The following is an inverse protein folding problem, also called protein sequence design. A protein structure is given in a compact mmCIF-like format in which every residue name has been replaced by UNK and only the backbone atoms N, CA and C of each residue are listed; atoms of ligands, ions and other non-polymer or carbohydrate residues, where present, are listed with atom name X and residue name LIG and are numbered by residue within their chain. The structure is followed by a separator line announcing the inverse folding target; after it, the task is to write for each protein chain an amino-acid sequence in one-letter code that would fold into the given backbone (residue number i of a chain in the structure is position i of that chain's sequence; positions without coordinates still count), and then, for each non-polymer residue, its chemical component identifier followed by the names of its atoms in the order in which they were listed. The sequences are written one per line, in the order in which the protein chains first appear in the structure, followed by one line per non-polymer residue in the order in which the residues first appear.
data_IF_274669555166
#
_entry.id   IF_274669555166
#
_cell.length_a   1.000
_cell.length_b   1.000
_cell.length_c   1.000
_cell.angle_alpha   90.00
_cell.angle_beta   90.00
_cell.angle_gamma   90.00
#
_symmetry.space_group_name_H-M   'P 1'
#
loop_
_entity.id
_entity.type
_entity.pdbx_description
1 polymer ?
#
# COMPACT_ATOMS: atom_id res chain seq x y z
N UNK A 1 -20.50 7.61 -26.27
CA UNK A 1 -19.26 7.79 -26.08
C UNK A 1 -18.91 5.59 -25.27
N UNK A 2 -18.15 5.44 -25.16
CA UNK A 2 -17.59 3.76 -24.90
C UNK A 2 -16.87 4.06 -23.79
N UNK A 3 -17.56 4.21 -22.52
CA UNK A 3 -16.95 3.98 -21.47
C UNK A 3 -16.00 2.60 -20.82
N UNK A 4 -14.60 2.45 -21.11
CA UNK A 4 -13.59 1.59 -20.88
C UNK A 4 -13.90 1.22 -19.45
N UNK A 5 -13.99 0.55 -18.94
CA UNK A 5 -13.19 0.26 -16.97
C UNK A 5 -12.35 -1.02 -17.31
N UNK A 6 -11.41 -0.68 -17.15
CA UNK A 6 -10.37 -1.74 -16.24
C UNK A 6 -10.51 -2.32 -14.86
N UNK A 7 -10.01 -3.34 -14.01
CA UNK A 7 -9.97 -3.59 -12.94
C UNK A 7 -8.97 -4.84 -13.04
N UNK A 8 -7.30 -4.77 -13.36
CA UNK A 8 -6.67 -6.24 -12.97
C UNK A 8 -6.17 -5.70 -11.39
N UNK A 9 -5.16 -7.17 -11.49
CA UNK A 9 -4.77 -7.35 -9.87
C UNK A 9 -3.61 -6.86 -10.18
N UNK A 10 -3.28 -5.78 -9.28
CA UNK A 10 -1.87 -5.18 -8.94
C UNK A 10 -1.21 -5.38 -8.01
N UNK A 11 0.07 -5.85 -7.85
CA UNK A 11 0.84 -5.53 -6.56
C UNK A 11 1.83 -4.29 -6.53
N UNK A 12 1.87 -3.79 -5.44
CA UNK A 12 2.56 -2.81 -5.26
C UNK A 12 3.59 -2.88 -4.84
N UNK A 13 5.08 -2.18 -4.93
CA UNK A 13 6.19 -2.36 -4.04
C UNK A 13 5.98 -1.02 -3.90
N UNK A 14 6.45 -0.18 -2.20
CA UNK A 14 6.27 0.53 -2.13
C UNK A 14 7.04 0.70 -0.45
N UNK A 15 8.62 1.54 -0.48
CA UNK A 15 9.66 1.92 0.67
C UNK A 15 8.55 2.71 1.40
N UNK A 16 8.05 2.49 2.29
CA UNK A 16 8.17 3.95 3.20
C UNK A 16 8.84 3.27 4.67
N UNK A 17 9.46 4.90 5.50
CA UNK A 17 9.85 5.08 6.60
C UNK A 17 8.93 5.17 7.79
N UNK A 18 9.01 3.87 8.07
CA UNK A 18 8.31 3.85 9.63
C UNK A 18 9.17 3.91 10.69
N UNK A 19 9.57 5.57 11.05
CA UNK A 19 10.85 5.79 12.07
C UNK A 19 11.05 5.24 13.81
N UNK A 20 9.93 4.49 13.80
CA UNK A 20 9.78 3.40 15.17
C UNK A 20 9.69 2.46 14.84
N UNK A 21 10.05 1.57 13.53
CA UNK A 21 10.11 0.37 13.28
C UNK A 21 11.91 -0.16 13.26
N UNK A 22 11.75 -1.22 14.30
CA UNK A 22 13.20 -1.63 14.57
C UNK A 22 13.45 -2.59 13.53
N UNK A 23 14.76 -2.79 13.06
CA UNK A 23 14.97 -3.79 12.19
C UNK A 23 14.44 -5.40 12.12
N UNK A 24 13.94 -6.02 12.92
CA UNK A 24 13.18 -7.01 13.53
C UNK A 24 11.92 -6.86 14.01
N UNK A 25 11.37 -6.07 13.24
CA UNK A 25 9.41 -5.89 13.70
C UNK A 25 8.72 -6.67 13.83
N UNK A 26 7.86 -6.89 15.00
CA UNK A 26 7.04 -8.10 15.34
C UNK A 26 5.98 -7.54 14.15
N UNK A 27 5.18 -8.44 13.88
CA UNK A 27 4.12 -8.11 13.18
C UNK A 27 2.99 -7.04 13.75
N UNK A 28 2.74 -7.56 14.96
CA UNK A 28 1.71 -6.92 15.82
C UNK A 28 2.53 -5.04 15.89
N UNK A 29 4.00 -4.99 16.03
CA UNK A 29 4.42 -3.22 15.61
C UNK A 29 3.90 -2.87 14.24
N UNK A 30 3.78 -3.46 13.05
CA UNK A 30 3.72 -2.97 11.84
C UNK A 30 2.14 -3.10 11.77
N UNK A 31 1.11 -3.88 12.24
CA UNK A 31 -0.40 -3.56 11.93
C UNK A 31 -0.65 -2.07 12.41
N UNK A 32 0.15 -1.89 13.68
CA UNK A 32 -0.38 -0.45 13.70
C UNK A 32 -0.39 0.44 13.15
N UNK A 33 0.74 0.55 12.40
CA UNK A 33 1.12 1.70 11.25
C UNK A 33 0.52 1.10 9.99
N UNK A 34 -0.73 0.73 10.06
CA UNK A 34 -1.45 0.35 8.61
C UNK A 34 -2.56 1.14 8.26
N UNK A 35 -2.78 2.23 9.07
CA UNK A 35 -3.59 3.38 8.92
C UNK A 35 -2.92 4.55 7.94
N UNK A 36 -1.51 4.45 8.36
CA UNK A 36 -0.32 5.44 7.58
C UNK A 36 -0.43 4.54 6.42
N UNK A 37 0.11 3.85 6.80
CA UNK A 37 0.89 3.13 5.35
C UNK A 37 -0.41 3.00 4.32
N UNK A 38 -1.81 2.98 4.91
CA UNK A 38 -2.69 3.01 3.64
C UNK A 38 -3.08 4.32 3.29
N UNK A 39 -2.92 5.64 4.26
CA UNK A 39 -3.28 6.79 3.77
C UNK A 39 -2.19 7.01 2.78
N UNK A 40 -0.64 6.94 3.31
CA UNK A 40 0.27 7.28 2.04
C UNK A 40 -0.07 6.48 0.81
N UNK A 41 -0.30 5.48 1.09
CA UNK A 41 -0.75 4.25 -0.44
C UNK A 41 -1.66 5.09 -1.09
N UNK A 42 -3.11 4.97 -0.51
CA UNK A 42 -3.96 6.15 -1.26
C UNK A 42 -3.72 7.58 -1.85
N UNK A 43 -3.09 8.36 -1.31
CA UNK A 43 -2.34 9.34 -1.44
C UNK A 43 -1.86 9.43 -2.92
N UNK A 44 -0.78 8.56 -2.65
CA UNK A 44 -0.23 8.17 -3.71
C UNK A 44 -1.09 7.56 -5.61
N UNK A 45 -1.48 6.85 -5.11
CA UNK A 45 -2.47 6.07 -6.34
C UNK A 45 -3.55 7.66 -6.10
N UNK A 46 -4.28 8.17 -5.39
CA UNK A 46 -4.77 9.74 -6.30
C UNK A 46 -3.81 10.72 -7.05
N UNK A 47 -3.14 10.56 -6.81
CA UNK A 47 -2.13 10.66 -7.69
C UNK A 47 -1.41 10.66 -9.06
N UNK A 48 -1.36 9.17 -8.86
CA UNK A 48 -1.40 8.40 -10.28
C UNK A 48 -2.90 8.05 -10.96
N UNK A 49 -3.89 8.34 -10.61
CA UNK A 49 -5.09 7.77 -11.26
C UNK A 49 -5.91 8.56 -10.49
N UNK A 50 -6.12 9.81 -11.25
CA UNK A 50 -7.04 10.94 -11.11
C UNK A 50 -8.37 10.96 -11.39
N UNK A 51 -8.92 9.63 -12.62
CA UNK A 51 -10.13 9.30 -12.44
C UNK A 51 -10.70 8.33 -11.86
N UNK A 52 -10.23 7.87 -10.65
CA UNK A 52 -10.47 7.45 -9.35
C UNK A 52 -10.01 5.60 -9.68
N UNK A 53 -10.12 4.83 -8.65
CA UNK A 53 -10.24 3.64 -8.40
C UNK A 53 -10.58 3.19 -6.98
N UNK A 54 -10.74 2.18 -7.36
CA UNK A 54 -11.45 1.22 -6.02
C UNK A 54 -10.47 0.29 -5.39
N UNK A 55 -9.84 0.13 -4.14
CA UNK A 55 -9.32 -0.78 -3.58
C UNK A 55 -10.54 -2.14 -2.66
N UNK A 56 -10.50 -2.99 -2.96
CA UNK A 56 -11.19 -4.41 -2.37
C UNK A 56 -10.74 -4.80 -1.56
N UNK A 57 -9.17 -4.64 -1.20
CA UNK A 57 -8.60 -5.29 -0.72
C UNK A 57 -7.08 -5.10 -0.16
N UNK A 58 -6.61 -4.52 1.22
CA UNK A 58 -5.48 -4.20 1.37
C UNK A 58 -4.33 -4.83 2.15
N UNK A 59 -3.71 -5.60 1.70
CA UNK A 59 -2.50 -6.44 2.81
C UNK A 59 -1.12 -5.66 2.69
N UNK A 60 -0.42 -5.64 3.52
CA UNK A 60 0.88 -5.12 3.90
C UNK A 60 1.41 -5.89 5.41
N UNK A 61 3.24 -5.90 4.47
CA UNK A 61 4.07 -6.84 5.85
C UNK A 61 6.11 -6.24 5.06
N UNK A 62 6.29 -6.96 5.96
CA UNK A 62 7.77 -6.94 5.75
C UNK A 62 8.17 -7.47 4.08
N UNK A 63 8.95 -7.07 3.09
CA UNK A 63 9.86 -7.97 2.06
C UNK A 63 10.27 -8.65 2.86
N UNK A 64 10.46 -9.74 2.87
CA UNK A 64 10.97 -10.80 3.19
C UNK A 64 11.93 -11.66 2.22
N UNK A 65 11.99 -10.97 0.80
CA UNK A 65 12.65 -11.66 -0.10
C UNK A 65 14.16 -10.92 0.04
N UNK A 66 14.61 -10.10 0.65
CA UNK A 66 15.66 -9.64 0.95
C UNK A 66 16.15 -10.20 2.23
N UNK A 67 15.79 -11.26 2.65
CA UNK A 67 16.41 -11.99 4.06
C UNK A 67 16.79 -13.25 3.49
#
# INVERSE_FOLDING_TARGET
MTHIQIAPNVEFKMDIDLGEITENPRDYDLQQHKAEVYAEFEERLRKAFPEGFKIDTFEFGLDLSKY
#
